data_IF_694049259194
#
_entry.id   IF_694049259194
#
_cell.length_a   1.000
_cell.length_b   1.000
_cell.length_c   1.000
_cell.angle_alpha   90.00
_cell.angle_beta   90.00
_cell.angle_gamma   90.00
#
_symmetry.space_group_name_H-M   'P 1'
#
loop_
_entity.id
_entity.type
_entity.pdbx_description
1 polymer ?
#
# COMPACT_ATOMS: atom_id res chain seq x y z
N UNK A 1 -10.24 19.94 -11.03
CA UNK A 1 -11.36 19.70 -11.53
C UNK A 1 -11.52 20.03 -13.01
N UNK A 2 -12.01 19.49 -14.01
CA UNK A 2 -12.02 20.33 -15.11
C UNK A 2 -13.60 21.00 -15.31
N UNK A 3 -13.69 22.18 -15.77
CA UNK A 3 -15.33 22.71 -15.97
C UNK A 3 -15.94 22.11 -16.96
N UNK A 4 -17.30 21.95 -17.24
CA UNK A 4 -17.66 20.98 -18.52
C UNK A 4 -17.27 22.04 -19.49
N UNK A 5 -17.26 23.38 -19.42
CA UNK A 5 -16.52 24.45 -20.68
C UNK A 5 -15.44 24.03 -21.27
N UNK A 6 -14.72 23.89 -20.28
CA UNK A 6 -13.08 23.84 -20.72
C UNK A 6 -13.33 22.31 -21.66
N UNK A 7 -13.99 21.31 -21.16
CA UNK A 7 -13.82 20.30 -22.02
C UNK A 7 -14.37 20.62 -23.17
N UNK A 8 -15.51 21.41 -23.61
CA UNK A 8 -16.34 21.94 -24.36
C UNK A 8 -15.04 23.07 -25.44
N UNK A 9 -14.73 23.88 -24.85
CA UNK A 9 -13.51 24.41 -25.77
C UNK A 9 -12.52 23.76 -26.18
N UNK A 10 -11.59 22.54 -25.48
CA UNK A 10 -10.97 21.71 -26.33
C UNK A 10 -11.35 20.96 -27.28
N UNK A 11 -12.31 20.10 -27.24
CA UNK A 11 -13.35 19.70 -27.61
C UNK A 11 -13.41 20.08 -29.64
N UNK A 12 -13.83 21.76 -29.38
CA UNK A 12 -14.17 22.16 -30.63
C UNK A 12 -12.63 22.66 -30.55
N UNK A 13 -11.76 23.27 -30.31
CA UNK A 13 -10.57 23.87 -30.87
C UNK A 13 -9.61 22.41 -31.60
N UNK A 14 -9.96 20.96 -30.97
CA UNK A 14 -8.97 19.77 -31.97
C UNK A 14 -9.72 19.48 -32.68
N UNK A 15 -11.25 19.76 -32.65
CA UNK A 15 -12.29 19.37 -33.37
C UNK A 15 -12.37 17.31 -33.38
N UNK A 16 -11.93 17.36 -32.02
CA UNK A 16 -12.43 16.09 -31.44
C UNK A 16 -12.50 15.64 -30.26
N UNK A 17 -13.73 15.32 -29.93
CA UNK A 17 -14.53 15.36 -28.17
C UNK A 17 -13.17 13.85 -28.02
N UNK A 18 -13.49 13.19 -28.44
CA UNK A 18 -12.16 11.70 -27.92
C UNK A 18 -11.16 12.27 -27.70
N UNK A 19 -10.29 13.26 -28.02
CA UNK A 19 -8.97 13.74 -27.83
C UNK A 19 -9.16 14.61 -26.53
N UNK A 20 -10.10 15.38 -26.10
CA UNK A 20 -10.04 16.10 -25.36
C UNK A 20 -11.01 15.03 -24.10
N UNK A 21 -11.73 13.96 -24.19
CA UNK A 21 -11.97 13.59 -23.16
C UNK A 21 -10.79 12.38 -22.61
N UNK A 22 -9.56 11.87 -23.79
CA UNK A 22 -8.42 11.51 -23.51
C UNK A 22 -7.23 12.39 -22.13
N UNK A 23 -7.38 13.85 -22.82
CA UNK A 23 -6.13 14.47 -22.21
C UNK A 23 -7.22 14.63 -20.28
N UNK A 24 -8.55 14.82 -20.39
CA UNK A 24 -8.82 14.70 -19.06
C UNK A 24 -8.46 13.53 -17.91
N UNK A 25 -8.65 12.67 -18.23
CA UNK A 25 -8.46 11.30 -17.91
C UNK A 25 -7.09 10.96 -16.81
N UNK A 26 -6.78 11.03 -15.96
CA UNK A 26 -5.90 10.58 -15.40
C UNK A 26 -4.74 10.06 -15.86
N UNK A 27 -3.79 11.31 -15.97
CA UNK A 27 -2.58 10.38 -16.70
C UNK A 27 -1.74 9.13 -15.94
N UNK A 28 -1.70 8.97 -15.40
CA UNK A 28 -1.14 7.83 -14.39
C UNK A 28 -1.64 6.80 -15.52
N UNK A 29 -0.50 5.56 -15.93
CA UNK A 29 -0.49 4.33 -16.36
C UNK A 29 -1.26 3.42 -15.86
N UNK A 30 -1.28 3.13 -14.72
CA UNK A 30 -2.36 2.09 -13.66
C UNK A 30 -3.88 2.84 -14.58
N UNK A 31 -4.44 3.84 -14.60
CA UNK A 31 -5.98 4.11 -15.03
C UNK A 31 -6.12 3.51 -16.52
N UNK A 32 -5.37 3.13 -17.49
CA UNK A 32 -5.45 2.91 -18.30
C UNK A 32 -5.55 1.35 -18.52
N UNK A 33 -4.72 0.45 -17.76
CA UNK A 33 -5.01 -1.02 -17.30
C UNK A 33 -6.15 -0.98 -16.84
N UNK A 34 -6.39 -0.06 -15.97
CA UNK A 34 -7.78 -0.81 -15.39
C UNK A 34 -9.24 -0.44 -16.44
N UNK A 35 -8.68 0.82 -17.08
CA UNK A 35 -9.81 0.59 -18.24
C UNK A 35 -10.14 0.16 -19.41
N UNK A 36 -8.78 -0.73 -20.00
CA UNK A 36 -8.74 -1.26 -20.51
C UNK A 36 -9.14 -3.45 -20.20
N UNK A 37 -8.94 -3.34 -19.00
CA UNK A 37 -9.30 -4.50 -17.90
C UNK A 37 -10.56 -4.45 -18.10
N UNK A 38 -11.65 -3.20 -17.19
CA UNK A 38 -12.55 -3.01 -17.29
C UNK A 38 -13.46 -3.38 -18.49
N UNK A 39 -13.12 -2.65 -19.50
CA UNK A 39 -13.81 -3.19 -21.35
C UNK A 39 -13.53 -4.39 -21.45
N UNK A 40 -12.59 -4.88 -21.33
CA UNK A 40 -12.23 -6.33 -21.27
C UNK A 40 -13.28 -7.12 -20.81
N UNK A 41 -13.54 -6.66 -19.17
CA UNK A 41 -14.78 -7.74 -18.67
C UNK A 41 -15.74 -7.48 -18.83
N UNK A 42 -16.67 -5.86 -19.26
CA UNK A 42 -17.62 -5.85 -19.81
C UNK A 42 -18.30 -6.51 -21.16
N UNK A 43 -17.45 -6.39 -21.84
CA UNK A 43 -18.21 -7.29 -23.05
C UNK A 43 -18.09 -8.97 -23.20
N UNK A 44 -18.18 -9.91 -21.78
CA UNK A 44 -17.82 -10.71 -21.82
C UNK A 44 -19.52 -11.10 -20.99
N UNK A 45 -20.02 -11.28 -21.94
CA UNK A 45 -21.50 -12.24 -21.92
C UNK A 45 -20.90 -13.28 -20.95
N UNK A 46 -20.49 -13.27 -19.86
CA UNK A 46 -20.28 -15.15 -18.48
C UNK A 46 -21.82 -15.66 -18.55
N UNK A 47 -22.52 -16.52 -18.60
CA UNK A 47 -22.83 -17.24 -18.32
C UNK A 47 -22.47 -17.55 -16.97
N UNK A 48 -23.20 -17.53 -15.88
CA UNK A 48 -23.04 -18.20 -14.26
C UNK A 48 -22.34 -19.81 -14.37
N UNK A 49 -20.72 -19.37 -14.63
CA UNK A 49 -19.78 -21.13 -14.34
C UNK A 49 -19.81 -21.25 -13.03
N UNK A 50 -21.37 -22.59 -13.61
CA UNK A 50 -21.51 -23.72 -12.64
C UNK A 50 -20.20 -24.43 -12.62
N UNK A 51 -19.66 -24.64 -11.23
CA UNK A 51 -18.20 -25.18 -10.98
C UNK A 51 -18.99 -27.01 -9.79
N UNK A 52 -19.56 -27.25 -10.35
CA UNK A 52 -20.55 -28.71 -9.71
C UNK A 52 -19.58 -29.48 -10.23
N UNK A 53 -19.52 -30.55 -9.07
CA UNK A 53 -18.25 -32.21 -9.77
C UNK A 53 -17.21 -31.55 -9.98
N UNK A 54 -16.20 -30.00 -9.41
CA UNK A 54 -15.17 -30.00 -9.26
C UNK A 54 -14.29 -31.06 -8.19
N UNK A 55 -13.37 -31.47 -8.21
CA UNK A 55 -13.21 -32.15 -7.04
C UNK A 55 -12.23 -31.57 -6.35
N UNK A 56 -12.56 -31.57 -4.99
CA UNK A 56 -11.34 -30.97 -3.74
C UNK A 56 -9.73 -31.04 -4.17
N UNK A 57 -8.97 -31.84 -5.05
CA UNK A 57 -7.88 -32.05 -5.62
C UNK A 57 -7.96 -32.41 -6.84
N UNK A 58 -7.32 -31.77 -7.58
CA UNK A 58 -6.95 -32.19 -8.95
C UNK A 58 -5.91 -32.67 -9.17
N UNK A 59 -5.26 -33.28 -10.35
CA UNK A 59 -4.18 -33.96 -10.49
C UNK A 59 -4.20 -33.66 -12.53
N UNK A 60 -2.77 -33.80 -13.02
CA UNK A 60 -2.90 -33.46 -14.19
C UNK A 60 -3.27 -35.12 -15.01
N UNK A 61 -4.27 -35.35 -16.16
CA UNK A 61 -4.97 -36.02 -16.30
C UNK A 61 -6.76 -36.21 -15.96
N UNK A 62 -6.44 -35.84 -14.72
CA UNK A 62 -8.11 -35.65 -14.19
C UNK A 62 -9.06 -35.00 -15.34
N UNK A 63 -10.26 -35.41 -16.14
CA UNK A 63 -11.22 -34.88 -17.13
C UNK A 63 -12.70 -34.73 -16.16
N UNK A 64 -13.21 -33.76 -16.85
CA UNK A 64 -14.55 -33.52 -16.37
C UNK A 64 -15.20 -32.25 -17.20
N UNK A 65 -16.40 -32.21 -16.94
CA UNK A 65 -17.13 -31.14 -17.54
C UNK A 65 -17.05 -29.87 -16.97
N UNK A 66 -16.90 -29.75 -15.42
CA UNK A 66 -16.20 -28.29 -14.41
C UNK A 66 -14.76 -27.94 -14.89
N UNK A 67 -14.30 -28.67 -15.31
CA UNK A 67 -12.82 -28.86 -15.78
C UNK A 67 -12.80 -28.10 -17.10
N UNK A 68 -13.22 -27.92 -18.17
CA UNK A 68 -14.03 -27.19 -19.12
C UNK A 68 -14.23 -25.91 -18.72
N UNK A 69 -15.29 -26.07 -18.02
CA UNK A 69 -15.65 -24.33 -17.83
C UNK A 69 -14.70 -23.83 -16.86
N UNK A 70 -14.01 -24.56 -16.03
CA UNK A 70 -12.79 -23.46 -15.48
C UNK A 70 -11.83 -22.89 -16.52
N UNK A 71 -11.52 -23.97 -17.51
CA UNK A 71 -10.39 -23.73 -18.29
C UNK A 71 -10.60 -22.51 -19.37
N UNK A 72 -12.11 -22.60 -19.55
CA UNK A 72 -12.84 -21.02 -20.23
C UNK A 72 -12.63 -19.76 -18.87
N UNK A 73 -13.08 -19.79 -17.85
CA UNK A 73 -12.78 -18.62 -16.74
C UNK A 73 -11.20 -18.19 -16.86
N UNK A 74 -10.18 -19.45 -16.48
CA UNK A 74 -8.62 -19.12 -16.46
C UNK A 74 -8.23 -18.69 -17.97
N UNK A 75 -8.71 -18.99 -19.53
CA UNK A 75 -7.98 -18.66 -20.00
C UNK A 75 -9.14 -16.53 -20.12
N UNK A 76 -9.84 -16.18 -20.29
CA UNK A 76 -10.49 -15.25 -19.83
C UNK A 76 -10.20 -13.95 -19.10
N UNK A 77 -9.69 -15.02 -17.81
CA UNK A 77 -9.35 -13.55 -17.16
C UNK A 77 -7.72 -14.02 -16.89
N UNK A 78 -6.66 -14.88 -17.25
CA UNK A 78 -5.75 -14.86 -17.62
C UNK A 78 -4.80 -13.97 -18.66
N UNK A 79 -5.59 -14.49 -20.02
CA UNK A 79 -4.94 -14.09 -21.32
C UNK A 79 -4.42 -15.32 -21.63
N UNK A 80 -3.88 -16.51 -20.48
CA UNK A 80 -3.04 -17.42 -21.00
C UNK A 80 -3.11 -18.29 -22.16
N UNK A 81 -2.54 -18.39 -23.13
CA UNK A 81 -2.96 -19.78 -24.26
C UNK A 81 -3.20 -20.91 -23.42
N UNK A 82 -4.83 -21.19 -23.30
CA UNK A 82 -5.36 -22.13 -22.68
C UNK A 82 -6.09 -22.72 -23.90
N UNK A 83 -6.17 -24.19 -24.30
CA UNK A 83 -7.24 -24.47 -24.89
C UNK A 83 -8.41 -24.99 -24.14
N UNK A 84 -9.38 -23.86 -24.63
CA UNK A 84 -10.86 -24.19 -23.43
C UNK A 84 -11.74 -24.94 -24.60
N UNK A 85 -11.34 -25.71 -25.02
CA UNK A 85 -12.21 -26.89 -25.93
C UNK A 85 -12.02 -28.44 -25.33
N UNK A 86 -11.30 -28.11 -24.13
CA UNK A 86 -10.77 -29.66 -23.23
C UNK A 86 -11.42 -29.78 -22.46
N UNK A 87 -11.19 -30.93 -22.02
CA UNK A 87 -12.36 -31.23 -20.48
C UNK A 87 -10.91 -31.77 -19.49
N UNK A 88 -9.34 -31.62 -20.16
CA UNK A 88 -8.41 -32.18 -19.26
C UNK A 88 -7.96 -31.44 -18.28
N UNK A 89 -7.60 -31.79 -17.14
CA UNK A 89 -6.56 -31.18 -16.48
C UNK A 89 -4.83 -30.88 -17.11
N UNK A 90 -4.35 -29.98 -17.42
CA UNK A 90 -3.12 -30.17 -17.98
C UNK A 90 -2.49 -29.07 -17.42
N UNK A 91 -1.03 -29.20 -18.05
CA UNK A 91 -0.32 -28.18 -17.81
C UNK A 91 -0.68 -26.69 -18.07
N UNK A 92 -1.07 -26.26 -18.99
CA UNK A 92 -1.72 -25.16 -19.33
C UNK A 92 -2.57 -24.27 -18.43
N UNK A 93 -3.55 -25.43 -18.19
CA UNK A 93 -4.60 -25.10 -16.88
C UNK A 93 -4.19 -24.90 -15.20
N UNK A 94 -2.80 -25.93 -15.42
CA UNK A 94 -2.63 -25.48 -13.74
C UNK A 94 -1.66 -23.77 -13.72
N UNK A 95 -1.10 -23.47 -14.91
CA UNK A 95 -0.62 -22.43 -15.19
C UNK A 95 -1.77 -21.22 -15.15
N UNK A 96 -2.61 -21.35 -15.78
CA UNK A 96 -3.65 -20.64 -15.96
C UNK A 96 -4.03 -20.63 -14.41
N UNK A 97 -4.38 -21.07 -13.69
CA UNK A 97 -5.00 -21.50 -12.22
C UNK A 97 -3.81 -21.09 -11.61
N UNK A 98 -2.14 -21.03 -11.60
CA UNK A 98 -1.73 -20.16 -10.53
C UNK A 98 -1.68 -19.28 -11.07
N UNK A 99 -1.76 -17.97 -12.35
CA UNK A 99 -1.90 -16.97 -13.17
C UNK A 99 -2.96 -16.48 -12.35
N UNK A 100 -4.09 -17.11 -12.62
CA UNK A 100 -5.43 -16.54 -11.71
C UNK A 100 -5.35 -16.47 -10.20
N UNK A 101 -5.16 -17.47 -9.05
CA UNK A 101 -4.07 -17.02 -7.87
C UNK A 101 -3.71 -15.32 -7.61
N UNK A 102 -2.60 -15.44 -8.67
CA UNK A 102 -2.14 -14.38 -8.64
C UNK A 102 -2.34 -12.80 -8.79
N UNK A 103 -3.18 -13.06 -9.40
CA UNK A 103 -3.48 -11.59 -10.40
C UNK A 103 -5.00 -11.39 -9.14
N UNK A 104 -5.71 -12.52 -8.89
CA UNK A 104 -6.89 -12.47 -7.31
C UNK A 104 -5.69 -12.52 -6.05
N UNK A 105 -4.61 -11.87 -6.29
CA UNK A 105 -4.01 -11.53 -4.70
C UNK A 105 -4.51 -13.35 -3.70
N UNK A 106 -4.54 -14.13 -4.20
CA UNK A 106 -4.19 -15.41 -3.46
C UNK A 106 -2.81 -15.95 -3.94
N UNK A 107 -2.45 -16.86 -2.78
CA UNK A 107 -0.99 -17.52 -3.06
C UNK A 107 -1.19 -18.36 -4.36
N UNK A 108 -0.24 -18.23 -5.56
CA UNK A 108 -0.58 -18.97 -6.40
C UNK A 108 0.35 -20.27 -5.98
N UNK A 109 -0.47 -21.27 -5.54
CA UNK A 109 -0.28 -22.93 -4.84
C UNK A 109 -0.67 -23.46 -6.33
N UNK A 110 -1.33 -23.23 -7.21
CA UNK A 110 -1.76 -24.36 -8.39
C UNK A 110 -2.85 -25.57 -7.81
N UNK A 111 -3.47 -25.51 -6.11
CA UNK A 111 -4.07 -26.08 -5.92
C UNK A 111 -6.06 -25.40 -5.82
N UNK A 112 -6.59 -25.86 -6.10
CA UNK A 112 -8.19 -25.27 -5.68
C UNK A 112 -8.61 -25.52 -4.25
N UNK A 113 -7.96 -24.91 -3.46
CA UNK A 113 -8.52 -24.70 -2.27
C UNK A 113 -9.80 -24.07 -1.80
N UNK A 114 -10.25 -23.50 -0.43
CA UNK A 114 -11.80 -23.26 -0.59
C UNK A 114 -11.41 -21.30 -0.89
N UNK A 115 -10.11 -20.95 -0.83
CA UNK A 115 -10.38 -19.51 -1.19
C UNK A 115 -10.35 -19.37 -2.13
N UNK A 116 -9.50 -20.46 -3.24
CA UNK A 116 -9.45 -20.21 -4.58
C UNK A 116 -11.03 -20.29 -5.42
N UNK A 117 -12.22 -21.65 -4.69
CA UNK A 117 -12.94 -21.86 -5.09
C UNK A 117 -13.99 -20.70 -4.93
N UNK A 118 -13.77 -20.43 -3.93
CA UNK A 118 -14.82 -19.09 -3.06
C UNK A 118 -14.54 -17.89 -4.28
N UNK A 119 -12.89 -17.39 -4.83
CA UNK A 119 -12.94 -16.42 -5.72
C UNK A 119 -13.56 -17.28 -7.18
N UNK A 120 -13.26 -17.95 -6.99
CA UNK A 120 -13.67 -18.36 -8.74
C UNK A 120 -15.36 -18.53 -8.74
N UNK A 121 -15.86 -18.94 -7.87
CA UNK A 121 -17.93 -18.10 -7.38
C UNK A 121 -17.92 -16.70 -7.75
N UNK A 122 -16.67 -16.04 -7.27
CA UNK A 122 -17.29 -14.39 -7.54
C UNK A 122 -17.86 -13.87 -8.60
N UNK A 123 -18.68 -12.87 -8.54
CA UNK A 123 -18.98 -12.54 -9.73
C UNK A 123 -18.17 -11.20 -10.68
N UNK A 124 -18.11 -11.61 -11.56
CA UNK A 124 -17.74 -10.63 -12.61
C UNK A 124 -18.04 -9.74 -12.42
N UNK A 125 -19.79 -9.11 -11.98
CA UNK A 125 -20.03 -7.58 -11.30
C UNK A 125 -19.22 -7.13 -10.49
N UNK A 126 -18.89 -8.00 -9.24
CA UNK A 126 -17.78 -7.35 -8.37
C UNK A 126 -16.61 -6.88 -9.12
N UNK A 127 -15.60 -7.10 -9.57
CA UNK A 127 -14.60 -7.17 -10.24
C UNK A 127 -14.67 -5.77 -10.92
N UNK A 128 -16.03 -5.69 -11.81
CA UNK A 128 -15.92 -4.14 -12.35
C UNK A 128 -16.71 -3.64 -11.62
N UNK A 129 -17.15 -3.55 -10.89
CA UNK A 129 -17.56 -2.75 -9.62
C UNK A 129 -16.22 -1.83 -9.35
N UNK A 130 -15.04 -3.01 -8.51
CA UNK A 130 -13.99 -2.47 -8.34
C UNK A 130 -13.02 -2.08 -8.62
N UNK A 131 -12.93 -1.89 -10.32
CA UNK A 131 -12.75 -1.32 -11.08
C UNK A 131 -12.93 0.00 -11.32
N UNK A 132 -14.27 0.18 -11.39
CA UNK A 132 -14.85 1.45 -11.69
C UNK A 132 -14.65 2.30 -10.50
N UNK A 133 -14.92 1.67 -9.39
CA UNK A 133 -14.03 2.58 -8.13
C UNK A 133 -12.66 3.01 -8.13
N UNK A 134 -12.23 2.07 -8.37
CA UNK A 134 -10.57 2.23 -8.09
C UNK A 134 -10.03 3.17 -8.90
N UNK A 135 -11.07 3.21 -10.78
CA UNK A 135 -10.59 4.73 -11.40
C UNK A 135 -11.28 5.96 -11.33
N UNK A 136 -12.86 5.56 -10.46
CA UNK A 136 -13.19 6.78 -9.72
C UNK A 136 -11.68 7.21 -8.53
N UNK A 137 -11.64 6.73 -8.10
CA UNK A 137 -10.49 7.09 -6.72
C UNK A 137 -9.56 7.82 -7.96
N UNK A 138 -8.79 7.18 -8.97
CA UNK A 138 -8.20 7.99 -9.27
C UNK A 138 -8.16 8.98 -9.89
N UNK A 139 -9.51 9.26 -10.44
CA UNK A 139 -9.98 10.69 -10.86
C UNK A 139 -9.53 11.90 -9.57
N UNK A 140 -9.90 11.66 -8.38
CA UNK A 140 -9.93 12.53 -7.18
C UNK A 140 -8.05 12.74 -6.98
N UNK A 141 -7.22 12.12 -7.45
CA UNK A 141 -6.24 12.33 -7.61
C UNK A 141 -5.26 13.77 -8.83
N UNK A 142 -4.25 14.22 -8.37
CA UNK A 142 -3.86 15.10 -9.37
C UNK A 142 -3.57 13.97 -10.59
N UNK A 143 -3.95 14.76 -11.51
CA UNK A 143 -3.75 14.18 -13.04
C UNK A 143 -3.15 14.00 -13.76
N UNK A 144 -1.76 14.96 -13.26
CA UNK A 144 -0.56 15.25 -13.83
C UNK A 144 0.43 15.02 -12.66
N UNK A 145 1.75 14.40 -13.23
CA UNK A 145 2.36 14.02 -11.97
C UNK A 145 3.82 14.16 -12.48
N UNK A 146 3.97 15.48 -12.77
CA UNK A 146 5.11 16.14 -13.64
C UNK A 146 6.33 16.24 -12.57
N UNK A 147 6.35 16.06 -11.52
CA UNK A 147 7.41 15.66 -10.30
C UNK A 147 7.92 14.59 -10.27
N UNK A 148 9.10 14.08 -9.75
CA UNK A 148 8.67 13.20 -9.09
C UNK A 148 7.98 12.49 -8.23
N UNK A 149 7.39 11.26 -7.71
CA UNK A 149 6.76 10.99 -6.77
C UNK A 149 6.55 9.68 -6.18
N UNK A 150 6.33 10.02 -4.96
CA UNK A 150 6.45 8.38 -3.57
C UNK A 150 4.34 8.25 -4.33
N UNK A 151 4.55 6.97 -4.31
CA UNK A 151 3.32 6.18 -4.22
C UNK A 151 3.42 5.20 -3.29
N UNK A 152 2.79 5.22 -1.98
CA UNK A 152 2.23 4.61 -1.03
C UNK A 152 1.15 3.66 -1.76
N UNK A 153 0.96 2.71 -1.68
CA UNK A 153 -0.30 1.79 -2.40
C UNK A 153 -0.48 1.20 -0.74
N UNK A 154 -1.27 1.65 -0.48
CA UNK A 154 -2.03 1.79 1.03
C UNK A 154 -2.41 -0.32 0.75
N UNK A 155 -3.84 -0.53 0.54
CA UNK A 155 -3.63 -2.39 -0.12
C UNK A 155 -2.80 -3.42 -0.67
N UNK A 156 -1.81 -2.96 -1.31
CA UNK A 156 -1.03 -3.11 -1.73
C UNK A 156 0.37 -3.59 -0.69
N UNK A 157 0.53 -2.82 0.28
CA UNK A 157 1.36 -1.99 1.19
C UNK A 157 2.78 -2.12 0.83
N UNK A 158 2.61 -1.55 -0.36
CA UNK A 158 4.18 -0.95 -1.24
C UNK A 158 4.49 0.09 -1.19
N UNK A 159 5.33 0.70 -1.52
CA UNK A 159 5.91 2.24 -2.05
C UNK A 159 6.73 2.31 -3.12
N UNK A 160 6.15 3.06 -4.28
CA UNK A 160 6.95 2.85 -5.55
C UNK A 160 7.47 4.24 -5.05
N UNK A 161 8.70 4.80 -5.85
CA UNK A 161 9.31 5.84 -6.45
C UNK A 161 9.06 6.39 -8.00
N UNK A 162 8.06 6.85 -8.34
CA UNK A 162 8.40 6.96 -9.99
C UNK A 162 9.01 8.20 -10.26
N UNK A 163 10.04 8.07 -11.32
CA UNK A 163 10.56 9.48 -11.80
C UNK A 163 11.09 8.54 -13.38
N UNK A 164 10.50 10.15 -14.36
CA UNK A 164 10.88 9.62 -15.58
C UNK A 164 9.90 8.79 -15.85
N UNK A 165 8.90 8.48 -15.65
CA UNK A 165 7.36 8.04 -16.08
C UNK A 165 7.81 6.09 -15.97
N UNK A 166 9.36 6.51 -14.93
CA UNK A 166 9.30 4.96 -14.26
C UNK A 166 9.61 4.70 -12.97
N UNK A 167 9.95 3.19 -12.43
CA UNK A 167 9.54 3.05 -10.78
C UNK A 167 10.75 3.22 -10.91
N UNK A 168 11.68 4.21 -10.30
CA UNK A 168 13.27 3.95 -9.79
C UNK A 168 13.48 3.21 -8.36
N UNK A 169 12.56 3.13 -7.29
CA UNK A 169 12.64 2.79 -6.64
C UNK A 169 11.28 1.91 -5.52
N UNK A 170 11.48 0.87 -4.94
CA UNK A 170 9.99 0.20 -4.65
C UNK A 170 10.92 -0.68 -3.43
N UNK A 171 9.75 -1.11 -2.39
CA UNK A 171 9.94 -1.59 -0.82
C UNK A 171 8.42 -1.97 -0.79
N UNK A 172 8.57 -2.93 0.26
CA UNK A 172 7.31 -2.97 1.37
C UNK A 172 7.17 -1.99 2.20
N UNK A 173 5.83 -1.80 2.65
CA UNK A 173 5.31 -1.04 4.08
C UNK A 173 4.87 -1.89 4.79
N UNK A 174 4.88 -0.88 6.07
CA UNK A 174 3.37 -1.48 7.18
C UNK A 174 2.71 -0.69 7.16
N UNK A 175 1.59 -0.96 6.82
CA UNK A 175 0.35 0.29 7.14
C UNK A 175 -0.51 0.36 8.49
N UNK A 176 -1.50 1.17 8.40
CA UNK A 176 -2.24 1.36 9.80
C UNK A 176 -3.18 -0.03 9.49
N UNK A 177 -3.50 -0.57 10.77
CA UNK A 177 -4.22 -1.84 10.72
C UNK A 177 -6.11 -1.28 11.40
N UNK A 178 -7.14 -2.07 11.04
CA UNK A 178 -8.33 -1.35 10.45
C UNK A 178 -8.94 -1.01 11.24
N UNK A 179 -8.63 -0.90 12.81
CA UNK A 179 -8.96 -0.19 13.92
C UNK A 179 -7.99 1.31 13.55
N UNK A 180 -7.03 1.55 13.12
CA UNK A 180 -6.08 2.62 12.65
C UNK A 180 -5.82 2.61 11.82
N UNK A 181 -6.48 2.73 10.32
CA UNK A 181 -6.23 2.91 9.34
C UNK A 181 -5.76 4.01 8.71
N UNK A 182 -4.33 3.97 7.38
CA UNK A 182 -3.56 4.77 7.16
C UNK A 182 -4.19 5.48 6.41
N UNK A 183 -4.22 7.28 6.34
CA UNK A 183 -5.96 7.86 5.57
C UNK A 183 -4.82 7.92 4.02
N UNK A 184 -5.70 8.67 3.59
CA UNK A 184 -5.20 9.24 2.29
C UNK A 184 -4.56 10.45 2.40
N UNK A 185 -3.43 10.72 1.58
CA UNK A 185 -2.41 11.78 1.92
C UNK A 185 -2.46 12.61 0.10
N UNK A 186 -2.11 13.52 0.07
CA UNK A 186 -1.52 14.49 -0.77
C UNK A 186 -0.55 15.21 -0.09
N UNK A 187 0.56 15.53 -0.13
CA UNK A 187 1.50 15.99 0.58
C UNK A 187 3.38 15.79 -0.47
N UNK A 188 4.37 16.30 0.27
CA UNK A 188 5.59 16.20 0.18
C UNK A 188 6.51 15.85 0.91
N UNK A 189 7.85 15.41 0.24
CA UNK A 189 8.65 15.36 1.58
C UNK A 189 9.20 16.91 1.79
N UNK A 190 9.26 16.97 2.94
CA UNK A 190 9.80 18.13 3.78
C UNK A 190 11.43 18.13 3.89
N UNK A 191 11.07 17.03 4.80
CA UNK A 191 13.20 16.71 5.36
C UNK A 191 12.88 15.56 6.13
N UNK A 192 13.99 14.59 5.83
CA UNK A 192 14.60 13.58 6.40
C UNK A 192 15.15 13.83 8.12
N UNK A 193 14.84 13.24 9.20
CA UNK A 193 14.99 12.79 10.14
C UNK A 193 15.89 11.43 10.70
N UNK A 194 17.28 12.22 10.53
CA UNK A 194 18.48 10.85 11.13
C UNK A 194 18.07 10.86 12.71
N UNK A 195 17.70 9.74 13.05
CA UNK A 195 18.22 9.61 14.99
C UNK A 195 16.53 10.04 15.54
N UNK A 196 15.47 9.72 14.98
CA UNK A 196 14.55 10.53 15.65
C UNK A 196 14.49 10.11 16.94
N UNK A 197 14.08 10.74 17.90
CA UNK A 197 13.19 11.00 18.81
C UNK A 197 11.60 10.69 18.79
N UNK A 198 11.26 9.73 19.51
CA UNK A 198 9.80 9.42 19.18
C UNK A 198 9.00 10.18 20.45
N UNK A 199 8.11 11.26 20.03
CA UNK A 199 7.17 11.20 21.38
C UNK A 199 5.97 10.94 21.25
N UNK A 200 5.48 10.27 22.30
CA UNK A 200 4.01 9.49 22.06
C UNK A 200 2.95 9.87 21.67
N UNK A 201 2.71 9.60 20.56
CA UNK A 201 0.94 10.56 20.44
C UNK A 201 -0.23 10.14 21.29
N UNK A 202 -0.76 11.23 21.29
CA UNK A 202 -2.36 11.12 22.64
C UNK A 202 -3.38 9.52 21.59
N UNK A 203 -3.33 9.25 20.38
CA UNK A 203 -4.03 8.22 20.19
C UNK A 203 -2.90 6.85 21.20
N UNK A 204 -1.84 6.99 21.24
CA UNK A 204 -1.12 5.55 21.47
C UNK A 204 -1.07 5.68 22.88
N UNK A 205 -0.96 6.78 23.07
CA UNK A 205 -1.09 7.35 25.16
C UNK A 205 -1.79 6.82 25.23
N UNK A 206 -3.65 6.75 24.99
CA UNK A 206 -4.70 6.49 25.48
C UNK A 206 -5.08 4.58 25.02
N UNK A 207 -4.64 4.83 24.54
CA UNK A 207 -4.82 3.05 23.94
C UNK A 207 -3.99 1.85 24.02
N UNK A 208 -2.75 2.53 24.03
CA UNK A 208 -1.43 1.39 24.39
C UNK A 208 -0.98 1.89 25.74
N UNK A 209 -0.13 2.96 25.80
CA UNK A 209 0.73 3.19 27.37
C UNK A 209 0.14 3.55 28.79
N UNK A 210 -1.08 3.92 28.68
CA UNK A 210 -1.74 4.12 29.90
C UNK A 210 -2.72 3.04 30.29
N UNK A 211 -3.09 2.12 29.41
CA UNK A 211 -3.08 0.46 29.72
C UNK A 211 -2.29 0.05 30.44
N UNK A 212 -0.80 -0.25 29.54
CA UNK A 212 0.41 -0.73 29.91
C UNK A 212 0.55 -0.38 30.98
N UNK A 213 1.15 0.90 31.43
CA UNK A 213 1.49 1.54 32.57
C UNK A 213 0.09 0.67 33.73
N UNK A 214 -1.15 1.14 33.78
CA UNK A 214 -2.05 0.28 34.93
C UNK A 214 -2.05 -1.15 34.82
N UNK A 215 -1.62 -1.96 33.56
CA UNK A 215 -0.82 -3.44 33.58
C UNK A 215 0.31 -3.88 34.15
N UNK A 216 1.40 -3.12 34.41
CA UNK A 216 2.87 -3.44 34.51
C UNK A 216 3.21 -2.43 34.97
N UNK A 217 2.92 -1.17 35.73
CA UNK A 217 3.32 -0.44 36.38
C UNK A 217 4.65 0.45 35.66
N UNK A 218 5.68 1.34 36.32
CA UNK A 218 7.18 1.45 35.58
C UNK A 218 7.85 0.64 34.63
N UNK A 219 7.80 -0.83 34.55
CA UNK A 219 8.30 -1.87 34.18
C UNK A 219 8.09 -1.74 32.62
N UNK A 220 6.90 -1.03 32.62
CA UNK A 220 6.24 -0.91 31.21
C UNK A 220 7.09 -0.03 30.28
N UNK A 221 7.07 1.13 30.96
CA UNK A 221 8.19 2.19 30.40
C UNK A 221 9.66 1.92 29.86
N UNK A 222 10.38 1.39 31.22
CA UNK A 222 10.94 0.72 31.02
C UNK A 222 11.66 0.09 29.89
N UNK A 223 10.53 -0.86 30.16
CA UNK A 223 10.95 -2.33 28.74
C UNK A 223 11.08 -1.49 27.33
N UNK A 224 10.63 -0.56 27.58
CA UNK A 224 10.25 0.06 26.34
C UNK A 224 11.09 1.72 25.70
N UNK A 225 11.80 1.81 26.65
CA UNK A 225 13.18 3.56 26.72
C UNK A 225 12.20 4.04 26.55
N UNK A 226 11.15 4.12 27.02
CA UNK A 226 10.02 5.22 27.35
C UNK A 226 10.76 5.85 28.69
N UNK A 227 10.45 7.76 28.78
CA UNK A 227 10.52 8.79 30.02
C UNK A 227 9.33 9.34 29.48
N UNK A 228 8.47 9.58 31.01
CA UNK A 228 7.42 10.95 30.96
C UNK A 228 8.30 12.05 31.73
N UNK A 229 7.68 13.07 31.42
CA UNK A 229 7.84 14.34 31.20
C UNK A 229 6.45 15.02 31.78
N UNK A 230 6.51 15.77 32.51
CA UNK A 230 5.17 16.67 32.75
C UNK A 230 5.74 18.05 32.47
N UNK A 231 4.63 19.13 32.31
CA UNK A 231 5.03 20.22 31.53
C UNK A 231 5.97 21.29 31.44
N UNK A 232 6.82 20.83 32.74
CA UNK A 232 7.68 21.74 32.87
C UNK A 232 9.44 21.14 32.31
N UNK A 233 9.05 19.71 31.58
CA UNK A 233 10.15 19.03 31.78
C UNK A 233 10.99 18.54 32.47
N UNK A 234 10.46 18.23 33.85
CA UNK A 234 10.57 17.27 34.85
C UNK A 234 10.50 16.21 34.56
N UNK A 235 11.31 15.05 34.64
CA UNK A 235 11.24 13.31 34.64
C UNK A 235 9.85 13.09 35.99
N UNK A 236 8.86 12.17 35.50
CA UNK A 236 7.44 12.26 36.46
C UNK A 236 7.92 10.48 36.42
N UNK A 237 7.29 10.09 38.03
CA UNK A 237 6.54 8.31 37.46
C UNK A 237 5.76 7.91 37.28
N UNK A 238 5.91 7.00 36.21
CA UNK A 238 4.97 6.03 35.54
C UNK A 238 3.44 6.69 36.63
N UNK A 239 3.51 5.88 37.79
CA UNK A 239 2.59 6.42 39.04
C UNK A 239 1.52 7.26 38.81
N UNK A 240 1.95 8.66 38.72
CA UNK A 240 1.57 9.86 38.44
C UNK A 240 0.11 9.68 36.76
N UNK A 241 0.08 8.82 35.95
CA UNK A 241 -0.22 8.61 34.89
C UNK A 241 -1.48 8.01 34.69
N UNK A 242 -2.64 8.32 34.68
CA UNK A 242 -3.66 7.58 34.42
C UNK A 242 -4.80 8.02 32.96
N UNK A 243 -5.46 7.22 32.86
CA UNK A 243 -6.43 7.92 32.18
C UNK A 243 -6.97 9.01 31.93
N UNK A 244 -7.67 9.64 32.83
CA UNK A 244 -8.08 11.32 32.94
C UNK A 244 -7.46 12.27 33.05
N UNK A 245 -5.52 11.79 33.46
CA UNK A 245 -4.82 12.89 33.30
C UNK A 245 -3.50 13.06 32.29
N UNK A 246 -3.54 11.52 31.31
CA UNK A 246 -1.98 11.13 30.50
C UNK A 246 -2.07 12.46 29.79
N UNK A 247 -2.78 13.39 29.29
CA UNK A 247 -2.40 14.84 28.26
C UNK A 247 -2.04 15.86 28.90
N UNK A 248 -1.84 15.89 30.30
CA UNK A 248 -0.79 16.39 31.00
C UNK A 248 1.06 16.29 31.30
N UNK A 249 1.04 14.84 30.13
CA UNK A 249 2.40 14.32 30.07
C UNK A 249 2.98 14.08 28.95
N UNK A 250 4.31 14.37 28.46
CA UNK A 250 4.62 13.71 27.51
C UNK A 250 5.60 12.17 27.39
N UNK A 251 5.04 11.88 26.97
CA UNK A 251 6.16 10.23 26.86
C UNK A 251 7.04 10.56 25.85
N UNK A 252 8.53 10.23 25.56
CA UNK A 252 9.39 10.22 24.51
C UNK A 252 10.15 9.12 24.82
N UNK A 253 10.94 8.38 23.91
CA UNK A 253 11.76 7.56 23.49
C UNK A 253 12.73 8.20 22.80
N UNK A 254 14.19 8.05 23.74
CA UNK A 254 15.04 8.56 23.41
C UNK A 254 15.56 8.08 22.03
N UNK A 255 16.45 8.66 20.66
CA UNK A 255 16.94 7.84 19.05
C UNK A 255 17.31 6.67 19.80
N UNK A 256 17.57 5.73 18.39
CA UNK A 256 18.32 4.50 18.39
C UNK A 256 17.50 3.73 18.04
N UNK A 257 18.38 2.34 17.04
CA UNK A 257 17.99 1.16 16.28
C UNK A 257 16.47 0.45 17.03
N UNK A 258 16.24 0.54 18.33
CA UNK A 258 15.24 -0.08 19.40
C UNK A 258 14.13 0.83 18.87
N UNK A 259 14.15 2.15 18.77
CA UNK A 259 13.43 3.24 18.82
C UNK A 259 12.11 2.95 17.87
N UNK A 260 10.52 2.99 18.32
CA UNK A 260 9.60 3.27 17.27
C UNK A 260 9.86 3.78 16.21
N UNK A 261 10.41 4.46 15.89
CA UNK A 261 10.52 5.41 14.79
C UNK A 261 11.75 4.92 13.96
N UNK A 262 12.64 4.00 14.87
CA UNK A 262 14.01 3.26 14.22
C UNK A 262 15.13 4.38 13.99
N UNK A 263 15.82 4.48 13.27
CA UNK A 263 16.98 5.30 12.69
C UNK A 263 16.52 6.58 11.65
N UNK A 264 15.26 6.64 11.04
CA UNK A 264 15.10 7.35 10.15
C UNK A 264 13.67 7.89 9.98
N UNK A 265 13.57 8.90 9.58
CA UNK A 265 11.81 9.41 9.62
C UNK A 265 11.61 10.34 8.42
N UNK A 266 10.94 10.50 7.65
CA UNK A 266 10.43 10.94 6.44
C UNK A 266 9.03 12.00 6.74
N UNK A 267 9.47 13.50 7.20
CA UNK A 267 8.88 14.38 7.26
C UNK A 267 7.94 14.55 6.23
N UNK A 268 6.18 14.96 6.14
CA UNK A 268 5.30 15.13 4.94
C UNK A 268 4.25 16.00 5.50
N UNK A 269 4.02 16.98 5.47
CA UNK A 269 3.00 18.31 5.83
C UNK A 269 1.71 17.15 5.82
N UNK A 270 1.05 17.09 7.01
CA UNK A 270 -0.24 17.00 6.75
C UNK A 270 -1.21 17.03 8.03
N UNK A 271 -2.18 17.13 7.97
CA UNK A 271 -3.02 17.47 8.80
C UNK A 271 -3.22 16.49 10.13
N UNK A 272 -3.04 14.82 9.43
CA UNK A 272 -2.88 13.77 10.72
C UNK A 272 -1.92 13.09 11.17
N UNK A 273 -0.64 14.16 11.06
CA UNK A 273 0.58 13.96 12.26
C UNK A 273 1.07 12.38 11.81
N UNK A 274 0.72 12.31 10.27
CA UNK A 274 0.89 10.66 9.45
C UNK A 274 2.54 10.98 8.97
N UNK A 275 3.98 10.15 9.06
CA UNK A 275 4.92 10.05 8.57
C UNK A 275 5.21 8.69 7.83
N UNK A 276 6.37 8.39 7.02
CA UNK A 276 6.98 7.57 6.53
C UNK A 276 8.57 7.34 7.81
N UNK A 277 8.44 6.63 8.08
CA UNK A 277 9.72 6.32 9.15
C UNK A 277 9.97 4.39 9.74
N UNK A 278 10.96 4.48 9.90
CA UNK A 278 12.08 3.23 10.36
C UNK A 278 11.09 2.66 11.32
N UNK A 279 11.63 1.00 11.31
CA UNK A 279 11.07 0.40 12.83
C UNK A 279 11.89 -0.56 13.09
N UNK A 280 11.98 -1.28 14.40
CA UNK A 280 12.71 -2.13 14.95
C UNK A 280 12.02 -3.24 14.74
N UNK A 281 10.62 -3.40 14.60
CA UNK A 281 9.84 -4.52 13.88
C UNK A 281 10.29 -5.19 12.41
N UNK A 282 11.32 -5.70 11.83
CA UNK A 282 11.87 -6.01 10.46
C UNK A 282 10.89 -7.42 10.14
N UNK A 283 10.27 -8.03 10.99
CA UNK A 283 9.66 -9.22 11.12
C UNK A 283 8.14 -8.91 9.88
N UNK A 284 7.52 -7.67 10.25
CA UNK A 284 6.54 -7.65 9.69
C UNK A 284 6.48 -7.48 8.25
N UNK A 285 7.57 -7.25 7.62
CA UNK A 285 7.82 -6.97 6.10
C UNK A 285 7.68 -7.84 5.23
N UNK A 286 8.04 -9.01 5.92
CA UNK A 286 7.44 -10.59 5.12
C UNK A 286 6.35 -11.63 5.66
N UNK A 287 5.63 -10.72 6.34
CA UNK A 287 4.25 -11.14 6.13
C UNK A 287 3.28 -10.72 5.17
N UNK A 288 2.42 -11.69 4.78
CA UNK A 288 1.12 -10.92 3.63
C UNK A 288 0.51 -9.83 3.88
N UNK A 289 -0.18 -9.76 5.15
CA UNK A 289 -0.79 -8.85 5.45
C UNK A 289 0.52 -8.09 6.83
N UNK A 290 0.36 -6.84 6.33
CA UNK A 290 0.81 -5.73 6.92
C UNK A 290 0.54 -4.48 7.20
N UNK A 291 -1.06 -4.60 7.38
CA UNK A 291 -2.08 -3.78 8.15
C UNK A 291 -1.85 -3.84 9.77
N UNK A 292 -0.83 -3.32 10.63
CA UNK A 292 0.04 -3.59 11.41
C UNK A 292 0.45 -2.59 12.37
N UNK A 293 0.92 -1.21 11.41
CA UNK A 293 0.67 0.55 12.72
C UNK A 293 -0.27 1.21 13.15
N UNK A 294 0.07 2.01 13.11
CA UNK A 294 -1.37 3.22 13.78
C UNK A 294 -1.63 4.18 13.08
N UNK A 295 -1.30 3.70 11.85
CA UNK A 295 -1.63 4.63 10.61
C UNK A 295 -0.47 5.20 10.13
N UNK A 296 0.60 5.64 10.78
CA UNK A 296 1.90 5.57 10.04
C UNK A 296 2.92 4.59 9.03
N UNK A 297 3.14 5.29 8.20
CA UNK A 297 3.65 4.29 7.23
C UNK A 297 5.20 3.81 7.59
N UNK A 298 5.37 2.68 7.88
CA UNK A 298 7.09 1.63 8.29
C UNK A 298 7.60 0.94 6.82
N UNK A 299 8.36 1.60 6.69
CA UNK A 299 9.37 1.66 5.35
C UNK A 299 10.47 0.59 5.95
N UNK A 300 10.21 -0.68 4.95
CA UNK A 300 11.11 -1.77 4.31
C UNK A 300 13.09 -1.35 4.49
N UNK A 301 13.41 -0.14 4.27
CA UNK A 301 14.93 0.18 3.54
C UNK A 301 14.49 1.34 3.82
N UNK A 302 14.69 1.96 4.90
CA UNK A 302 14.47 3.24 5.15
C UNK A 302 16.10 4.62 4.40
N UNK A 303 16.93 3.65 5.45
CA UNK A 303 18.13 4.18 4.75
C UNK A 303 18.53 4.15 3.27
N UNK A 304 18.38 3.38 2.78
CA UNK A 304 18.46 2.54 1.56
C UNK A 304 17.32 4.18 0.49
N UNK A 305 16.46 4.54 1.07
CA UNK A 305 15.37 5.17 0.57
C UNK A 305 15.98 6.59 0.67
N UNK A 306 16.67 6.82 2.03
CA UNK A 306 16.82 8.74 2.60
C UNK A 306 18.45 8.67 1.50
N UNK A 307 18.96 7.93 0.95
CA UNK A 307 20.58 7.71 0.19
C UNK A 307 19.54 8.24 -1.25
N UNK A 308 19.14 7.33 -1.63
CA UNK A 308 18.28 7.32 -2.73
C UNK A 308 17.59 9.36 -2.85
N UNK A 309 16.77 9.55 -1.79
CA UNK A 309 15.87 10.74 -1.93
C UNK A 309 17.25 11.59 -2.00
N UNK A 310 18.44 11.46 -1.37
CA UNK A 310 19.23 12.64 -0.98
C UNK A 310 20.46 12.55 -2.56
N UNK A 311 20.27 12.08 -3.40
CA UNK A 311 20.89 11.25 -3.99
C UNK A 311 21.79 12.40 -4.81
N UNK A 312 21.57 13.86 -4.76
CA UNK A 312 21.95 14.71 -5.53
C UNK A 312 22.96 15.92 -4.69
N UNK A 313 22.85 14.73 -3.45
CA UNK A 313 23.85 15.76 -2.29
C UNK A 313 24.90 14.71 -1.93
N UNK A 314 26.25 14.50 -2.34
CA UNK A 314 27.50 13.92 -2.38
C UNK A 314 27.74 13.67 -0.40
N UNK A 315 26.83 14.08 0.57
CA UNK A 315 27.29 13.81 1.88
C UNK A 315 26.25 12.90 2.25
N UNK A 316 25.44 12.11 1.44
CA UNK A 316 24.06 11.40 1.95
C UNK A 316 24.30 9.95 1.06
N UNK A 317 25.52 9.49 0.70
CA UNK A 317 25.91 7.99 0.24
C UNK A 317 25.29 7.14 1.48
N UNK A 318 24.91 5.92 0.85
CA UNK A 318 24.00 4.98 1.54
C UNK A 318 25.01 4.50 3.20
N UNK A 319 26.44 4.51 2.39
CA UNK A 319 27.76 4.28 3.79
C UNK A 319 27.88 5.58 4.92
N UNK A 320 27.63 6.50 4.23
CA UNK A 320 27.42 7.65 5.03
C UNK A 320 26.29 8.25 5.66
N UNK A 321 24.66 6.97 5.36
CA UNK A 321 23.89 7.84 6.55
C UNK A 321 23.96 6.29 7.64
N UNK A 322 24.86 5.45 7.36
CA UNK A 322 24.76 4.55 8.07
C UNK A 322 26.23 5.00 9.59
N UNK A 323 26.92 6.06 8.83
CA UNK A 323 27.50 6.60 9.56
C UNK A 323 26.95 7.40 10.69
N UNK A 324 26.13 8.35 9.76
CA UNK A 324 25.46 9.22 10.63
C UNK A 324 24.34 8.82 11.62
N UNK A 325 23.75 7.45 11.37
CA UNK A 325 22.90 6.70 11.99
C UNK A 325 23.79 6.28 13.67
N UNK A 326 24.81 5.69 13.00
CA UNK A 326 25.67 5.23 14.48
C UNK A 326 26.37 6.67 15.34
N UNK A 327 25.70 7.45 15.11
CA UNK A 327 26.57 8.68 15.79
C UNK A 327 25.39 9.00 17.04
N UNK A 328 23.60 8.41 16.50
CA UNK A 328 22.77 8.37 17.54
C UNK A 328 22.44 9.85 18.07
N UNK A 329 22.84 10.53 16.91
CA UNK A 329 22.63 12.24 17.21
C UNK A 329 21.41 12.70 16.34
N UNK A 330 20.12 13.34 16.91
CA UNK A 330 19.18 13.50 15.88
C UNK A 330 19.51 14.67 15.00
N UNK A 331 19.89 14.22 13.40
CA UNK A 331 20.00 15.48 12.44
C UNK A 331 18.38 15.60 11.92
N UNK A 332 18.28 17.14 11.10
CA UNK A 332 17.30 17.33 10.57
C UNK A 332 18.10 17.95 9.04
N UNK A 333 17.49 16.94 7.97
CA UNK A 333 18.17 17.10 6.38
C UNK A 333 17.09 17.40 5.61
N UNK A 334 17.02 18.93 4.81
CA UNK A 334 15.82 19.32 4.09
C UNK A 334 15.73 18.68 2.68
N UNK A 335 14.48 18.31 2.30
CA UNK A 335 15.02 17.86 1.05
C UNK A 335 14.58 18.43 -0.55
N UNK A 336 15.63 19.05 -0.85
CA UNK A 336 15.66 20.35 -1.83
C UNK A 336 14.48 20.07 -2.79
N UNK A 337 14.76 18.76 -3.31
CA UNK A 337 13.73 18.32 -4.54
C UNK A 337 12.63 18.70 -4.39
N UNK A 338 11.48 18.66 -5.11
CA UNK A 338 9.90 18.74 -5.01
C UNK A 338 9.29 17.37 -4.98
N UNK A 339 9.35 16.40 -4.02
CA UNK A 339 8.93 14.68 -3.81
C UNK A 339 7.26 14.98 -3.38
N UNK A 340 6.40 15.00 -4.32
CA UNK A 340 5.23 14.59 -3.96
C UNK A 340 5.00 13.41 -3.19
N UNK A 341 4.31 13.18 -2.29
CA UNK A 341 3.76 11.93 -1.73
C UNK A 341 2.02 11.48 -1.68
N UNK A 342 2.01 10.61 -2.30
CA UNK A 342 0.65 9.77 -2.51
C UNK A 342 0.19 8.86 -1.37
N UNK A 343 -0.35 8.97 -0.72
CA UNK A 343 -0.84 7.88 0.01
C UNK A 343 -2.05 7.44 -0.69
N UNK A 344 -2.42 6.52 -1.29
CA UNK A 344 -3.63 6.16 -2.22
C UNK A 344 -4.20 4.86 -1.65
N UNK A 345 -5.47 4.76 -1.63
CA UNK A 345 -6.33 3.58 -0.66
C UNK A 345 -6.89 2.75 -2.67
N UNK A 346 -6.08 2.44 -3.25
CA UNK A 346 -6.54 1.33 -4.68
C UNK A 346 -6.60 -0.14 -4.14
N UNK A 347 -8.11 -0.70 -4.30
CA UNK A 347 -7.64 -2.42 -4.45
C UNK A 347 -7.67 -2.54 -5.72
N UNK A 348 -7.91 -2.57 -6.28
CA UNK A 348 -6.57 -2.70 -7.88
C UNK A 348 -4.88 -2.41 -8.23
N UNK A 349 -4.23 -2.62 -8.55
CA UNK A 349 -2.70 -2.26 -9.02
C UNK A 349 -2.35 -3.30 -10.39
N UNK A 350 -1.12 -2.74 -11.14
CA UNK A 350 -0.80 -3.14 -11.97
C UNK A 350 0.69 -3.78 -11.54
N UNK A 351 0.75 -4.87 -12.15
CA UNK A 351 2.24 -5.80 -11.81
C UNK A 351 3.43 -4.89 -13.71
N UNK A 352 4.12 -5.28 -13.08
CA UNK A 352 5.56 -4.88 -14.04
C UNK A 352 5.00 -5.45 -15.65
N UNK A 353 4.63 -6.14 -15.86
CA UNK A 353 3.87 -6.48 -17.46
C UNK A 353 2.43 -6.32 -17.85
N UNK A 354 1.69 -5.17 -16.93
CA UNK A 354 0.61 -4.79 -17.17
C UNK A 354 -0.76 -5.09 -16.68
N UNK A 355 -0.62 -6.91 -15.89
CA UNK A 355 -1.66 -7.49 -15.59
C UNK A 355 -2.35 -6.58 -14.47
N UNK A 356 -3.69 -6.76 -14.14
CA UNK A 356 -4.51 -5.70 -13.14
C UNK A 356 -4.59 -6.68 -12.18
N UNK A 357 -4.57 -6.33 -10.87
CA UNK A 357 -4.06 -7.39 -9.31
C UNK A 357 -5.51 -6.80 -8.99
N UNK A 358 -6.33 -7.73 -7.95
CA UNK A 358 -7.57 -7.68 -7.27
C UNK A 358 -6.97 -7.85 -5.85
N UNK A 359 -6.99 -6.95 -5.51
CA UNK A 359 -6.30 -6.56 -4.05
C UNK A 359 -7.47 -6.69 -2.89
N UNK A 360 -7.21 -7.29 -1.73
CA UNK A 360 -7.80 -7.33 -0.54
C UNK A 360 -8.65 -6.26 -0.12
N UNK A 361 -9.76 -5.68 0.42
CA UNK A 361 -10.16 -4.42 0.98
C UNK A 361 -9.90 -4.39 2.12
N UNK A 362 -8.96 -4.38 2.62
CA UNK A 362 -8.37 -4.58 4.15
C UNK A 362 -9.12 -3.48 4.98
N UNK A 363 -9.68 -2.29 4.65
CA UNK A 363 -10.79 -0.91 5.58
C UNK A 363 -11.97 -1.12 5.11
N UNK A 364 -12.62 -2.09 4.40
CA UNK A 364 -13.89 -1.92 3.98
C UNK A 364 -14.38 -0.40 3.58
N UNK A 365 -13.64 -0.57 2.57
CA UNK A 365 -14.09 1.27 1.89
C UNK A 365 -14.38 0.95 0.47
N UNK A 366 -14.20 -0.38 -0.23
CA UNK A 366 -15.23 -1.21 -1.60
C UNK A 366 -16.65 -1.01 -1.70
#
# INVERSE_FOLDING_TARGET
MWSATEIFKLAIKNNNIHEAFETMRPQHTWYKHFRNEYQSLSQRNMQLTSFEGLKDSITIGDSSFAIYQLRKKLYAETKLPIDTHLMIWNQEALDGLKKYQYINNIKATGKIDSITINKLKSNTNEKLKQLALNMERMRWLKHDFQQPFVWVAIPQMVLFYFGNDSIEFTMNVVVGRPSRPTPGIDSKIENIVFSPPWVVPPTIMREEVVPGIARRGGSYLARRGLRAYDRRGKVVPPSAINSGNFRNFLISQAPGYNSSLGEVKFNMPNPWSIYMHDTPHREDFVKANRALSSGCVRLQKPKDFASFVLKDTAQYSRRQVDSICKLRKTIFVPVKQNIDVHFVYLTNAVDSIGNVLYLKDIYKWD
#
